data_IF_009944899902
#
_entry.id   IF_009944899902
#
_cell.length_a   1.000
_cell.length_b   1.000
_cell.length_c   1.000
_cell.angle_alpha   90.00
_cell.angle_beta   90.00
_cell.angle_gamma   90.00
#
_symmetry.space_group_name_H-M   'P 1'
#
loop_
_entity.id
_entity.type
_entity.pdbx_description
1 polymer ?
#
# COMPACT_ATOMS: atom_id res chain seq x y z
N UNK A 1 6.52 13.24 -7.04
CA UNK A 1 6.89 13.01 -8.73
C UNK A 1 8.81 12.65 -8.16
N UNK A 2 9.29 11.64 -9.49
CA UNK A 2 10.90 11.24 -9.44
C UNK A 2 11.20 12.58 -9.42
N UNK A 3 12.71 12.94 -9.00
CA UNK A 3 13.65 13.56 -8.99
C UNK A 3 14.09 14.24 -10.83
N UNK A 4 13.97 13.34 -11.23
CA UNK A 4 14.60 13.61 -12.53
C UNK A 4 13.32 13.37 -13.74
N UNK A 5 11.87 13.40 -13.46
CA UNK A 5 10.67 13.07 -13.99
C UNK A 5 10.43 11.90 -14.60
N UNK A 6 11.69 11.11 -13.96
CA UNK A 6 11.13 9.36 -14.26
C UNK A 6 11.53 8.58 -13.25
N UNK A 7 11.22 7.34 -12.80
CA UNK A 7 12.03 6.12 -11.89
C UNK A 7 12.84 5.82 -12.19
N UNK A 8 14.24 5.51 -12.04
CA UNK A 8 14.95 5.11 -11.83
C UNK A 8 15.34 3.94 -11.72
N UNK A 9 14.98 3.01 -11.79
CA UNK A 9 14.87 1.30 -11.66
C UNK A 9 15.89 0.67 -10.80
N UNK A 10 17.16 1.73 -10.70
CA UNK A 10 18.58 1.27 -10.66
C UNK A 10 18.87 2.01 -9.26
N UNK A 11 17.37 3.01 -9.17
CA UNK A 11 18.17 3.38 -7.44
C UNK A 11 16.95 3.54 -6.88
N UNK A 12 17.35 3.32 -5.36
CA UNK A 12 16.03 3.62 -4.31
C UNK A 12 14.98 4.54 -4.30
N UNK A 13 14.18 3.82 -3.43
CA UNK A 13 12.73 5.34 -3.27
C UNK A 13 13.28 6.49 -2.63
N UNK A 14 14.32 6.34 -2.26
CA UNK A 14 14.80 7.61 -1.28
C UNK A 14 15.31 8.65 -2.27
N UNK A 15 16.29 7.84 -3.37
CA UNK A 15 17.18 8.37 -4.29
C UNK A 15 16.43 8.82 -5.34
N UNK A 16 15.06 7.97 -5.81
CA UNK A 16 13.96 8.60 -6.67
C UNK A 16 13.33 9.60 -6.44
N UNK A 17 12.98 9.74 -5.20
CA UNK A 17 11.99 10.92 -4.67
C UNK A 17 13.07 11.42 -3.80
N UNK A 18 12.94 12.87 -3.97
CA UNK A 18 14.19 13.90 -3.17
C UNK A 18 12.91 13.63 -1.98
N UNK A 19 12.87 13.33 -1.19
CA UNK A 19 12.19 13.61 0.25
C UNK A 19 13.22 13.08 1.33
N UNK A 20 12.90 13.86 2.64
CA UNK A 20 14.03 13.34 3.61
C UNK A 20 13.61 12.21 4.00
N UNK A 21 14.65 11.09 4.43
CA UNK A 21 14.32 9.85 4.86
C UNK A 21 13.67 10.00 6.20
N UNK A 22 13.66 11.49 7.38
CA UNK A 22 12.86 11.56 8.30
C UNK A 22 11.32 11.61 8.04
N UNK A 23 11.06 11.79 6.97
CA UNK A 23 9.73 12.22 6.24
C UNK A 23 9.14 10.78 5.75
N UNK A 24 9.94 9.97 5.15
CA UNK A 24 9.73 8.51 4.60
C UNK A 24 9.23 7.58 5.79
N UNK A 25 9.92 7.47 6.34
CA UNK A 25 10.04 6.75 7.56
C UNK A 25 8.61 6.61 8.41
N UNK A 26 8.14 7.81 8.21
CA UNK A 26 7.01 8.31 8.37
C UNK A 26 5.26 8.17 8.17
N UNK A 27 5.65 7.36 7.06
CA UNK A 27 4.84 7.03 6.31
C UNK A 27 4.32 5.13 6.83
N UNK A 28 2.94 4.44 6.72
CA UNK A 28 3.00 3.44 6.99
C UNK A 28 2.90 3.03 5.52
N UNK A 29 2.69 3.46 4.70
CA UNK A 29 2.49 2.85 3.08
C UNK A 29 2.96 3.71 2.20
N UNK A 30 3.97 3.10 1.47
CA UNK A 30 4.43 4.00 0.01
C UNK A 30 3.96 3.27 -1.01
N UNK A 31 3.51 3.55 -2.31
CA UNK A 31 3.39 2.83 -3.71
C UNK A 31 3.79 3.47 -4.50
N UNK A 32 4.69 2.66 -5.37
CA UNK A 32 5.19 3.81 -6.49
C UNK A 32 4.35 3.56 -8.01
N UNK A 33 3.77 4.42 -8.03
CA UNK A 33 3.15 3.86 -9.40
C UNK A 33 4.11 4.42 -10.18
N UNK A 34 4.31 3.27 -11.48
CA UNK A 34 5.38 3.51 -13.10
C UNK A 34 4.42 3.59 -13.95
N UNK A 35 4.69 4.63 -14.90
CA UNK A 35 4.34 4.56 -16.07
C UNK A 35 4.54 3.32 -16.97
N UNK A 36 4.87 1.89 -17.26
CA UNK A 36 5.34 0.99 -18.08
C UNK A 36 4.45 1.17 -19.14
N UNK A 37 4.94 1.80 -20.58
CA UNK A 37 4.06 1.80 -21.12
C UNK A 37 3.77 -0.04 -22.26
N UNK A 38 2.59 -0.54 -22.14
CA UNK A 38 2.04 -1.68 -22.59
C UNK A 38 0.67 -1.04 -24.05
N UNK A 39 0.82 -2.15 -24.96
CA UNK A 39 0.04 -1.34 -26.17
C UNK A 39 -1.52 -1.64 -25.72
N UNK A 40 -1.68 -2.73 -24.53
CA UNK A 40 -3.10 -3.34 -24.13
C UNK A 40 -3.72 -1.93 -22.83
N UNK A 41 -2.55 -1.60 -22.06
CA UNK A 41 -3.32 -0.44 -21.12
C UNK A 41 -3.29 0.85 -21.89
N UNK A 42 -2.44 1.13 -22.34
CA UNK A 42 -2.29 2.20 -23.03
C UNK A 42 -3.64 2.96 -23.78
N UNK A 43 -4.20 1.89 -24.80
CA UNK A 43 -5.18 1.58 -25.68
C UNK A 43 -6.48 1.89 -24.73
N UNK A 44 -6.52 1.42 -23.29
CA UNK A 44 -7.80 1.13 -22.50
C UNK A 44 -7.67 2.67 -22.08
N UNK A 45 -7.09 3.37 -21.65
CA UNK A 45 -6.60 4.95 -21.19
C UNK A 45 -6.72 5.66 -22.03
N UNK A 46 -6.24 5.60 -23.01
CA UNK A 46 -6.58 6.35 -24.59
C UNK A 46 -8.10 6.48 -24.64
N UNK A 47 -8.78 4.72 -25.15
CA UNK A 47 -10.01 4.79 -25.02
C UNK A 47 -11.30 5.97 -24.07
N UNK A 48 -10.72 5.40 -22.90
CA UNK A 48 -11.07 6.41 -21.30
C UNK A 48 -10.99 7.89 -21.84
N UNK A 49 -10.19 8.27 -22.22
CA UNK A 49 -10.10 9.54 -21.70
C UNK A 49 -11.17 10.29 -23.18
N UNK A 50 -10.74 9.67 -24.03
CA UNK A 50 -11.70 9.97 -25.22
C UNK A 50 -12.99 10.05 -25.30
N UNK A 51 -13.79 8.97 -24.80
CA UNK A 51 -14.92 9.01 -24.68
C UNK A 51 -15.26 9.79 -23.29
N UNK A 52 -14.53 10.35 -22.32
CA UNK A 52 -14.78 11.26 -20.96
C UNK A 52 -15.15 12.57 -21.69
N UNK A 53 -13.99 12.46 -23.09
CA UNK A 53 -14.52 14.34 -23.74
C UNK A 53 -15.28 14.17 -24.66
N UNK A 54 -15.94 13.16 -25.51
CA UNK A 54 -16.46 12.82 -26.48
C UNK A 54 -18.25 13.10 -25.42
N UNK A 55 -17.97 12.27 -24.54
CA UNK A 55 -19.64 12.19 -23.65
C UNK A 55 -19.79 13.74 -23.33
N UNK A 56 -21.13 14.11 -23.91
CA UNK A 56 -21.75 15.12 -23.06
C UNK A 56 -21.96 14.97 -21.83
N UNK A 57 -21.53 14.97 -20.84
CA UNK A 57 -21.77 14.89 -19.06
C UNK A 57 -22.41 14.15 -18.74
N UNK A 58 -22.91 12.99 -19.48
CA UNK A 58 -23.78 11.86 -18.52
C UNK A 58 -23.44 10.62 -18.16
N UNK A 59 -21.99 10.69 -18.47
CA UNK A 59 -21.33 8.91 -18.08
C UNK A 59 -20.42 9.26 -17.42
N UNK A 60 -20.63 10.10 -16.13
CA UNK A 60 -19.84 9.96 -15.07
C UNK A 60 -20.61 9.25 -13.96
N UNK A 61 -21.45 7.98 -14.54
CA UNK A 61 -21.48 7.10 -13.20
C UNK A 61 -20.82 6.57 -12.40
N UNK A 62 -19.89 6.86 -11.31
CA UNK A 62 -19.17 6.58 -10.45
C UNK A 62 -19.87 5.48 -9.79
N UNK A 63 -19.16 4.02 -9.61
CA UNK A 63 -19.68 2.95 -9.57
C UNK A 63 -20.27 2.90 -7.82
N UNK A 64 -20.16 3.74 -7.23
CA UNK A 64 -20.75 4.22 -6.00
C UNK A 64 -20.84 5.93 -5.84
N UNK A 65 -22.03 6.29 -5.57
CA UNK A 65 -22.37 7.67 -5.64
C UNK A 65 -21.67 8.56 -4.10
N UNK A 66 -21.49 9.87 -4.96
CA UNK A 66 -20.27 10.29 -3.79
C UNK A 66 -20.58 10.67 -2.01
N UNK A 67 -22.07 11.20 -2.53
CA UNK A 67 -22.40 11.29 -1.19
C UNK A 67 -23.14 9.92 -0.18
N UNK A 68 -23.26 8.98 -1.62
CA UNK A 68 -22.92 7.44 -0.31
C UNK A 68 -22.07 7.23 0.28
N UNK A 69 -21.34 7.46 -0.47
CA UNK A 69 -19.64 7.15 -0.03
C UNK A 69 -19.18 7.65 1.68
N UNK A 70 -19.47 9.06 1.03
CA UNK A 70 -18.89 10.19 2.34
C UNK A 70 -20.21 9.73 3.51
N UNK A 71 -21.32 9.76 3.42
CA UNK A 71 -22.13 9.20 4.67
C UNK A 71 -21.18 7.40 4.86
N UNK A 72 -21.12 6.63 4.20
CA UNK A 72 -20.37 5.56 4.52
C UNK A 72 -19.36 5.45 5.52
N UNK A 73 -18.26 6.45 5.18
CA UNK A 73 -17.37 6.64 5.67
C UNK A 73 -17.01 7.60 6.61
N UNK A 74 -18.32 8.40 6.92
CA UNK A 74 -18.10 8.71 8.05
C UNK A 74 -18.92 8.35 9.12
N UNK A 75 -19.83 7.24 9.17
CA UNK A 75 -20.26 6.41 9.79
C UNK A 75 -19.38 5.43 10.56
N UNK A 76 -18.52 5.00 9.12
CA UNK A 76 -17.59 4.05 9.75
C UNK A 76 -16.08 4.72 10.65
N UNK A 77 -15.81 5.86 10.14
CA UNK A 77 -15.15 6.49 11.71
C UNK A 77 -15.12 6.48 12.86
N UNK A 78 -16.75 6.28 13.16
CA UNK A 78 -17.11 6.17 14.68
C UNK A 78 -17.11 4.84 15.33
N UNK A 79 -16.87 4.01 14.64
CA UNK A 79 -16.17 2.55 14.98
C UNK A 79 -15.20 2.65 15.76
N UNK A 80 -14.89 1.79 16.68
CA UNK A 80 -13.94 1.64 17.43
C UNK A 80 -13.72 0.17 18.03
N UNK A 81 -13.18 -0.17 16.72
CA UNK A 81 -13.03 -2.04 16.88
C UNK A 81 -12.16 -2.22 18.23
N UNK A 82 -12.11 -3.32 18.71
CA UNK A 82 -11.11 -4.07 19.89
C UNK A 82 -10.13 -5.06 19.06
N UNK A 83 -9.22 -5.06 19.09
CA UNK A 83 -8.30 -6.09 19.14
C UNK A 83 -8.68 -7.87 19.64
N UNK A 84 -8.86 -8.77 18.44
CA UNK A 84 -9.06 -9.69 19.32
C UNK A 84 -7.90 -10.38 19.49
N UNK A 85 -7.58 -11.39 20.51
CA UNK A 85 -6.30 -12.26 20.89
C UNK A 85 -5.55 -13.47 19.43
N UNK A 86 -6.11 -13.15 18.70
CA UNK A 86 -6.31 -13.96 17.29
C UNK A 86 -5.26 -12.76 16.47
N UNK A 87 -5.81 -12.11 16.51
CA UNK A 87 -5.08 -10.04 15.63
C UNK A 87 -3.83 -10.47 16.48
N UNK A 88 -4.11 -10.42 17.45
CA UNK A 88 -2.90 -9.36 18.52
C UNK A 88 -1.51 -10.50 18.03
N UNK A 89 -2.16 -11.81 18.14
CA UNK A 89 -0.53 -12.72 18.42
C UNK A 89 -0.35 -12.65 16.72
N UNK A 90 -1.44 -12.76 15.67
CA UNK A 90 -0.81 -12.72 13.99
C UNK A 90 0.22 -11.51 13.97
N UNK A 91 -0.50 -10.20 14.53
CA UNK A 91 0.19 -8.77 14.15
C UNK A 91 1.82 -9.48 15.33
N UNK A 92 1.98 -9.74 16.28
CA UNK A 92 2.95 -9.69 16.94
C UNK A 92 4.13 -10.87 16.54
N UNK A 93 3.55 -11.96 15.78
CA UNK A 93 4.44 -13.00 15.02
C UNK A 93 4.83 -12.35 14.24
N UNK A 94 4.35 -11.46 13.29
CA UNK A 94 4.53 -11.24 11.89
C UNK A 94 6.05 -9.81 12.13
N UNK A 95 5.50 -8.76 13.19
CA UNK A 95 6.77 -8.15 13.78
C UNK A 95 7.89 -8.57 14.07
N UNK A 96 7.89 -9.81 14.63
CA UNK A 96 8.92 -10.53 15.01
C UNK A 96 9.95 -11.24 14.24
N UNK A 97 8.78 -11.68 13.22
CA UNK A 97 9.26 -12.00 11.81
C UNK A 97 10.48 -10.98 11.26
N UNK A 98 9.14 -10.23 10.74
CA UNK A 98 10.32 -8.97 10.54
C UNK A 98 11.73 -8.25 11.03
N UNK A 99 11.70 -8.18 12.25
CA UNK A 99 12.80 -8.29 13.02
C UNK A 99 13.57 -8.94 12.92
N UNK A 100 13.53 -10.76 12.64
CA UNK A 100 14.64 -11.44 13.12
C UNK A 100 15.40 -11.33 11.55
N UNK A 101 14.53 -10.85 10.93
CA UNK A 101 15.61 -11.18 8.93
C UNK A 101 16.80 -10.20 9.20
N UNK A 102 17.99 -10.36 9.68
CA UNK A 102 19.27 -9.58 10.23
C UNK A 102 19.62 -9.55 8.73
N UNK A 103 19.40 -8.30 7.76
CA UNK A 103 19.99 -8.43 6.68
C UNK A 103 20.60 -6.37 7.00
N UNK A 104 22.07 -6.20 6.75
CA UNK A 104 22.42 -4.36 6.53
C UNK A 104 21.96 -3.75 5.75
N UNK A 105 21.34 -4.55 4.95
CA UNK A 105 20.91 -3.43 3.55
C UNK A 105 18.81 -3.38 4.05
N UNK A 106 18.79 -3.70 5.30
CA UNK A 106 17.08 -3.26 5.25
C UNK A 106 16.74 -2.20 5.99
N UNK A 107 15.21 -2.23 5.46
CA UNK A 107 14.25 -1.07 6.39
C UNK A 107 14.41 -1.56 7.94
N UNK A 108 15.03 -0.85 8.71
CA UNK A 108 14.94 -1.14 9.98
C UNK A 108 13.37 -1.59 10.32
N UNK A 109 13.03 -2.37 10.38
CA UNK A 109 11.43 -2.43 11.46
C UNK A 109 11.47 -2.26 12.61
N UNK A 110 10.77 -0.38 12.88
CA UNK A 110 10.77 -0.31 14.53
C UNK A 110 9.23 -0.80 14.82
N UNK A 111 9.13 -0.09 16.46
CA UNK A 111 7.72 -0.45 16.58
C UNK A 111 6.68 0.78 16.00
N UNK A 112 7.33 1.69 15.21
CA UNK A 112 6.14 2.29 14.30
C UNK A 112 5.60 1.46 13.42
N UNK A 113 6.28 0.12 12.82
CA UNK A 113 5.91 -0.42 12.01
C UNK A 113 4.88 -1.41 12.15
N UNK A 114 4.59 -1.70 13.74
CA UNK A 114 3.92 -2.25 14.38
C UNK A 114 2.79 -1.46 14.80
N UNK A 115 2.36 -0.35 15.21
CA UNK A 115 1.36 0.93 15.19
C UNK A 115 1.18 1.36 13.80
N UNK A 116 1.74 0.51 12.61
CA UNK A 116 0.86 0.77 11.28
C UNK A 116 0.10 -0.34 10.94
N UNK A 117 0.50 -1.29 11.42
CA UNK A 117 -0.22 -2.85 10.97
C UNK A 117 -1.59 -2.51 12.07
N UNK A 118 -1.37 -2.16 12.86
CA UNK A 118 -2.69 -2.10 13.73
C UNK A 118 -3.98 -1.22 13.29
N UNK A 119 -2.79 0.03 13.00
CA UNK A 119 -3.89 0.70 12.54
C UNK A 119 -5.00 0.90 10.79
N UNK A 120 -3.82 -0.16 10.23
CA UNK A 120 -4.33 -0.48 8.94
C UNK A 120 -5.42 -1.67 9.40
N UNK A 121 -5.13 -2.77 10.41
CA UNK A 121 -6.16 -3.42 10.84
C UNK A 121 -7.77 -2.83 10.89
N UNK A 122 -7.41 -2.07 12.16
CA UNK A 122 -8.27 -1.26 12.78
C UNK A 122 -9.40 -0.48 11.68
N UNK A 123 -8.27 -0.09 10.27
CA UNK A 123 -9.20 1.05 9.66
C UNK A 123 -10.48 -0.03 8.36
N UNK A 124 -9.92 -1.13 8.43
CA UNK A 124 -10.29 -2.06 7.74
C UNK A 124 -11.60 -2.52 8.34
N UNK A 125 -11.68 -3.31 9.85
CA UNK A 125 -12.40 -3.86 10.86
C UNK A 125 -13.46 -2.48 10.65
N UNK A 126 -13.35 -0.93 10.59
CA UNK A 126 -13.73 -0.11 10.56
C UNK A 126 -14.71 0.17 9.47
N UNK A 127 -14.36 0.02 7.83
CA UNK A 127 -15.06 -0.35 6.89
C UNK A 127 -15.51 -1.32 6.46
N UNK A 128 -15.51 -1.96 7.19
CA UNK A 128 -16.14 -3.69 7.60
C UNK A 128 -17.55 -3.14 8.41
N UNK A 129 -17.60 -1.90 9.07
CA UNK A 129 -18.34 -1.73 10.37
C UNK A 129 -18.37 -2.89 11.54
N UNK A 130 -17.19 -3.62 11.52
CA UNK A 130 -17.06 -4.72 12.71
C UNK A 130 -16.88 -3.97 13.78
N UNK A 131 -17.29 -4.47 14.95
CA UNK A 131 -17.14 -4.12 16.66
C UNK A 131 -15.38 -4.79 16.92
N UNK A 132 -14.62 -5.34 16.30
CA UNK A 132 -13.28 -6.29 16.91
C UNK A 132 -12.81 -6.58 15.58
N UNK A 133 -11.74 -6.21 15.68
CA UNK A 133 -10.20 -6.19 14.55
C UNK A 133 -9.95 -8.05 14.57
N UNK A 134 -10.60 -8.97 13.56
CA UNK A 134 -10.10 -10.03 13.42
C UNK A 134 -9.22 -10.86 12.83
N UNK A 135 -8.26 -11.70 13.21
CA UNK A 135 -6.86 -12.36 12.34
C UNK A 135 -6.95 -11.81 10.62
N UNK A 136 -8.23 -11.93 10.17
CA UNK A 136 -8.28 -11.92 8.75
C UNK A 136 -7.72 -10.03 8.62
N UNK A 137 -8.65 -9.61 9.36
CA UNK A 137 -8.48 -8.10 9.04
C UNK A 137 -6.56 -7.71 9.41
N UNK A 138 -5.88 -7.85 10.25
CA UNK A 138 -4.88 -8.17 10.38
C UNK A 138 -3.98 -8.85 9.10
N UNK A 139 -4.34 -9.81 8.88
CA UNK A 139 -3.74 -10.98 7.59
C UNK A 139 -3.63 -9.82 6.33
N UNK A 140 -5.13 -8.98 6.00
CA UNK A 140 -5.06 -7.97 5.04
C UNK A 140 -3.98 -6.81 5.64
N UNK A 141 -4.17 -6.70 6.58
CA UNK A 141 -2.91 -5.15 6.97
C UNK A 141 -1.46 -5.74 6.28
N UNK A 142 -1.09 -6.91 7.28
CA UNK A 142 0.21 -7.65 6.71
C UNK A 142 0.56 -7.71 5.10
N UNK A 143 -0.53 -8.61 4.48
CA UNK A 143 -0.60 -8.48 2.91
C UNK A 143 -0.09 -7.10 2.20
N UNK A 144 -0.98 -6.06 2.76
CA UNK A 144 -0.59 -4.59 1.87
C UNK A 144 1.08 -4.62 2.15
N UNK A 145 1.38 -4.58 3.60
CA UNK A 145 2.53 -4.41 3.53
C UNK A 145 3.83 -4.85 3.20
N UNK A 146 3.42 -5.90 2.81
CA UNK A 146 4.28 -7.47 2.08
C UNK A 146 4.33 -7.03 0.54
N UNK A 147 2.77 -6.45 0.05
CA UNK A 147 2.94 -6.06 -1.56
C UNK A 147 3.55 -4.50 -1.55
N UNK A 148 3.11 -3.47 -0.33
CA UNK A 148 4.19 -2.73 -0.73
C UNK A 148 5.98 -2.37 -0.60
N UNK A 149 6.12 -3.56 0.39
CA UNK A 149 7.67 -4.09 0.17
C UNK A 149 8.16 -5.06 -1.06
N UNK A 150 7.11 -5.63 -1.80
CA UNK A 150 7.71 -6.61 -2.92
C UNK A 150 7.90 -5.36 -4.38
N UNK A 151 7.09 -3.99 -4.31
CA UNK A 151 6.49 -3.49 -5.15
C UNK A 151 8.23 -2.37 -5.01
N UNK A 152 8.53 -2.29 -3.86
CA UNK A 152 10.00 -1.32 -3.33
C UNK A 152 11.22 -2.34 -3.98
N UNK A 153 10.99 -3.68 -4.09
CA UNK A 153 11.66 -4.50 -4.77
C UNK A 153 12.76 -5.46 -3.45
N UNK A 154 12.02 -5.52 -2.11
CA UNK A 154 12.24 -6.25 -1.17
C UNK A 154 11.82 -7.43 -1.01
N UNK A 155 12.39 -8.73 -1.17
CA UNK A 155 11.90 -9.82 -1.17
C UNK A 155 11.41 -10.41 0.52
N UNK A 156 10.08 -9.75 0.71
CA UNK A 156 9.41 -10.23 2.44
C UNK A 156 10.21 -11.54 3.12
N UNK A 157 10.65 -12.68 2.11
CA UNK A 157 10.89 -13.80 3.11
C UNK A 157 12.36 -13.57 3.63
N UNK A 158 12.96 -13.20 2.28
CA UNK A 158 14.92 -13.43 2.45
C UNK A 158 15.10 -11.73 2.74
N UNK A 159 14.58 -10.87 3.15
CA UNK A 159 14.65 -9.29 3.45
C UNK A 159 15.82 -9.15 2.32
N UNK A 160 16.33 -9.48 1.39
CA UNK A 160 16.94 -9.34 0.61
C UNK A 160 16.29 -8.00 -0.90
N UNK A 161 17.15 -7.53 -1.15
CA UNK A 161 16.69 -6.40 -2.41
C UNK A 161 16.53 -7.45 -3.50
N UNK A 162 15.93 -7.24 -4.21
CA UNK A 162 15.34 -8.34 -5.50
C UNK A 162 16.04 -7.17 -6.50
N UNK A 163 17.19 -7.34 -6.84
CA UNK A 163 17.86 -5.95 -8.05
C UNK A 163 16.76 -6.82 -9.58
N UNK A 164 16.45 -8.10 -9.46
CA UNK A 164 15.65 -8.55 -10.46
C UNK A 164 14.25 -7.58 -10.52
N UNK A 165 13.48 -7.40 -9.74
CA UNK A 165 12.09 -6.50 -9.75
C UNK A 165 12.42 -5.22 -9.98
N UNK A 166 13.56 -4.38 -9.50
CA UNK A 166 14.11 -3.19 -9.23
C UNK A 166 14.44 -3.03 -10.87
N UNK A 167 14.76 -4.23 -11.95
CA UNK A 167 15.09 -4.17 -13.37
C UNK A 167 14.16 -4.07 -14.41
N UNK A 168 12.72 -4.32 -13.66
CA UNK A 168 11.12 -4.50 -14.54
C UNK A 168 11.56 -5.60 -15.35
N UNK A 169 12.16 -7.06 -15.24
CA UNK A 169 11.47 -7.89 -15.75
C UNK A 169 9.97 -8.78 -14.78
N UNK A 170 9.43 -9.05 -15.67
CA UNK A 170 8.56 -10.19 -15.49
C UNK A 170 8.98 -11.10 -14.58
N UNK A 171 8.63 -11.69 -13.32
CA UNK A 171 8.50 -13.31 -12.99
C UNK A 171 7.56 -13.86 -13.79
#
# INVERSE_FOLDING_TARGET
NPMYGKYDPFKNITENVNLPIPLLTRFDLIFVVRDIPTKERDMQIAKHIIRRNTSSGTDKKSVIEVDLLTKYLSYAKRGRPELTKEAEAKILDYYLQMRNVESEEMITVTPRQLEGIIRLSTARARLLMKDKVEEEDAERAIFLIQSMLQDAGVDVNTGKVDLGVLQGKPR
#
